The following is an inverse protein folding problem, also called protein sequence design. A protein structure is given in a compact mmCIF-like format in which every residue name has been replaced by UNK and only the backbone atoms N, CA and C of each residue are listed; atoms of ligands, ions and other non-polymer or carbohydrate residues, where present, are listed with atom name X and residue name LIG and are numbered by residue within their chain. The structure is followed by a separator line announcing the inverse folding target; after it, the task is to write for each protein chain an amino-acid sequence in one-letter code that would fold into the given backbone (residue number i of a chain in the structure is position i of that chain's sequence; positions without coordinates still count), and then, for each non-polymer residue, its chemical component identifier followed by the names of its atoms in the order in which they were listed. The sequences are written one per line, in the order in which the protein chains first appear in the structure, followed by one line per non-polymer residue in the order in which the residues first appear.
data_IF_616150712122
#
_entry.id   IF_616150712122
#
_cell.length_a   1.000
_cell.length_b   1.000
_cell.length_c   1.000
_cell.angle_alpha   90.00
_cell.angle_beta   90.00
_cell.angle_gamma   90.00
#
_symmetry.space_group_name_H-M   'P 1'
#
loop_
_entity.id
_entity.type
_entity.pdbx_description
1 polymer ?
#
# COMPACT_ATOMS: atom_id res chain seq x y z
N UNK A 1 -20.97 1.31 7.05
CA UNK A 1 -20.83 0.05 6.40
C UNK A 1 -21.10 -0.78 7.59
N UNK A 2 -20.20 -0.82 8.63
CA UNK A 2 -19.87 -1.59 9.89
C UNK A 2 -22.05 -1.74 10.53
N UNK A 3 -22.33 -0.64 10.43
CA UNK A 3 -23.46 -0.25 11.31
C UNK A 3 -24.83 -0.84 10.57
N UNK A 4 -24.26 -0.79 8.96
CA UNK A 4 -25.70 -1.76 8.90
C UNK A 4 -25.24 -3.58 8.76
N UNK A 5 -23.95 -3.81 8.78
CA UNK A 5 -23.80 -5.15 8.49
C UNK A 5 -24.22 -5.70 10.27
N UNK A 6 -24.20 -4.67 11.70
CA UNK A 6 -24.93 -4.78 12.44
C UNK A 6 -25.94 -4.56 12.62
N UNK A 7 -26.90 -3.81 11.83
CA UNK A 7 -28.35 -3.51 12.33
C UNK A 7 -28.72 -4.66 11.59
N UNK A 8 -28.28 -5.57 10.70
CA UNK A 8 -29.01 -6.73 9.93
C UNK A 8 -29.11 -8.03 10.88
N UNK A 9 -27.54 -7.80 11.35
CA UNK A 9 -27.20 -8.68 12.51
C UNK A 9 -29.00 -9.41 13.19
N UNK A 10 -28.96 -7.83 14.29
CA UNK A 10 -29.43 -7.44 15.25
C UNK A 10 -30.87 -7.99 14.90
N UNK A 11 -31.32 -7.26 13.58
CA UNK A 11 -32.90 -7.42 13.76
C UNK A 11 -33.13 -8.80 12.63
N UNK A 12 -32.00 -9.77 12.37
CA UNK A 12 -32.20 -11.17 12.17
C UNK A 12 -32.28 -11.94 13.26
N UNK A 13 -31.46 -11.48 14.59
CA UNK A 13 -31.83 -12.67 15.99
C UNK A 13 -33.02 -11.71 16.20
N UNK A 14 -33.30 -10.81 16.17
CA UNK A 14 -34.49 -10.99 16.57
C UNK A 14 -36.33 -11.40 16.00
N UNK A 15 -35.92 -11.99 14.75
CA UNK A 15 -36.66 -12.88 13.88
C UNK A 15 -36.70 -14.36 14.72
N UNK A 16 -35.30 -14.51 14.88
CA UNK A 16 -35.25 -15.74 15.56
C UNK A 16 -35.37 -16.14 17.06
N UNK A 17 -35.28 -15.22 17.67
CA UNK A 17 -35.52 -14.89 19.27
C UNK A 17 -37.25 -15.20 19.33
N UNK A 18 -38.01 -14.54 18.32
CA UNK A 18 -39.32 -14.84 18.16
C UNK A 18 -40.26 -15.48 17.83
N UNK A 19 -39.13 -16.79 17.19
CA UNK A 19 -39.73 -17.73 16.42
C UNK A 19 -40.37 -17.87 14.98
N UNK A 20 -40.13 -17.04 14.56
CA UNK A 20 -40.87 -16.41 13.40
C UNK A 20 -40.85 -17.29 12.62
N UNK A 21 -42.30 -17.42 11.82
CA UNK A 21 -42.41 -18.72 10.75
C UNK A 21 -40.82 -19.40 9.49
N UNK A 22 -40.18 -17.98 8.94
CA UNK A 22 -38.67 -18.14 8.30
C UNK A 22 -37.33 -18.21 9.11
N UNK A 23 -37.40 -19.03 10.42
CA UNK A 23 -36.33 -18.64 11.31
C UNK A 23 -35.65 -19.92 10.78
N UNK A 24 -35.39 -20.84 9.89
CA UNK A 24 -34.23 -21.66 8.84
C UNK A 24 -33.69 -20.58 7.92
N UNK A 25 -34.38 -19.91 7.43
CA UNK A 25 -33.98 -19.15 6.28
C UNK A 25 -33.67 -17.83 6.79
N UNK A 26 -33.92 -17.27 8.02
CA UNK A 26 -33.18 -16.27 8.41
C UNK A 26 -31.69 -16.27 8.96
N UNK A 27 -31.81 -17.53 10.07
CA UNK A 27 -30.45 -18.64 10.26
C UNK A 27 -29.69 -18.61 9.11
N UNK A 28 -29.77 -19.53 7.84
CA UNK A 28 -29.12 -19.60 6.63
C UNK A 28 -28.60 -18.15 6.53
N UNK A 29 -29.27 -16.86 5.84
CA UNK A 29 -28.43 -15.87 5.55
C UNK A 29 -28.00 -15.15 6.58
N UNK A 30 -28.12 -15.06 7.77
CA UNK A 30 -27.12 -15.07 8.60
C UNK A 30 -25.99 -15.31 9.07
N UNK A 31 -25.48 -16.04 8.46
CA UNK A 31 -24.73 -17.74 8.25
C UNK A 31 -23.63 -16.87 7.38
N UNK A 32 -24.74 -16.66 5.81
CA UNK A 32 -23.87 -16.21 4.63
C UNK A 32 -23.52 -14.71 5.07
N UNK A 33 -24.59 -13.67 5.98
CA UNK A 33 -24.17 -12.75 5.76
C UNK A 33 -22.33 -12.39 7.02
N UNK A 34 -22.43 -12.92 7.65
CA UNK A 34 -21.56 -13.34 8.57
C UNK A 34 -19.69 -13.91 8.01
N UNK A 35 -19.89 -14.93 7.27
CA UNK A 35 -19.29 -14.95 6.02
C UNK A 35 -18.70 -14.10 4.86
N UNK A 36 -19.82 -13.68 4.18
CA UNK A 36 -19.48 -12.48 3.33
C UNK A 36 -18.72 -11.13 3.97
N UNK A 37 -18.91 -10.75 4.77
CA UNK A 37 -18.37 -9.91 5.83
C UNK A 37 -16.87 -10.16 6.25
N UNK A 38 -16.47 -11.12 6.75
CA UNK A 38 -15.58 -11.69 7.12
C UNK A 38 -14.20 -11.98 5.39
N UNK A 39 -15.02 -12.57 4.05
CA UNK A 39 -13.86 -12.41 3.05
C UNK A 39 -13.82 -11.16 2.59
N UNK A 40 -15.00 -10.31 3.05
CA UNK A 40 -14.70 -8.61 2.59
C UNK A 40 -13.12 -8.12 3.07
N UNK A 41 -13.37 -8.78 4.63
CA UNK A 41 -12.15 -7.86 5.65
C UNK A 41 -11.15 -8.56 4.73
N UNK A 42 -11.23 -9.38 4.86
CA UNK A 42 -10.06 -10.37 4.50
C UNK A 42 -9.18 -9.91 2.89
N UNK A 43 -10.46 -9.81 2.14
CA UNK A 43 -9.89 -9.03 0.60
C UNK A 43 -9.42 -7.45 0.93
N UNK A 44 -10.17 -7.15 1.98
CA UNK A 44 -9.50 -5.41 1.79
C UNK A 44 -8.22 -4.89 2.56
N UNK A 45 -7.57 -6.09 3.72
CA UNK A 45 -6.76 -6.29 4.02
C UNK A 45 -5.25 -6.82 3.27
N UNK A 46 -5.82 -7.77 2.09
CA UNK A 46 -4.78 -8.51 1.55
C UNK A 46 -4.84 -6.95 0.09
N UNK A 47 -5.60 -6.29 0.20
CA UNK A 47 -5.57 -5.05 -1.22
C UNK A 47 -4.35 -4.41 -0.21
N UNK A 48 -4.58 -3.75 0.48
CA UNK A 48 -3.75 -2.59 1.65
C UNK A 48 -2.17 -3.15 1.72
N UNK A 49 -2.08 -4.56 2.03
CA UNK A 49 -0.71 -4.74 1.94
C UNK A 49 -0.21 -5.18 0.53
N UNK A 50 -1.09 -5.25 -0.28
CA UNK A 50 -0.29 -5.00 -1.86
C UNK A 50 -0.40 -3.40 -2.08
N UNK A 51 -0.73 -2.67 -1.66
CA UNK A 51 -0.80 -1.21 -1.96
C UNK A 51 0.64 -0.63 -1.49
N UNK A 52 1.00 -1.38 -0.04
CA UNK A 52 1.89 -1.01 1.05
C UNK A 52 2.97 -1.35 0.27
N UNK A 53 3.30 -2.88 -0.64
CA UNK A 53 4.28 -3.25 -0.81
C UNK A 53 4.68 -2.68 -2.15
N UNK A 54 3.65 -2.16 -3.46
CA UNK A 54 3.97 -1.36 -4.31
C UNK A 54 4.33 0.04 -4.22
N UNK A 55 3.93 0.38 -3.27
CA UNK A 55 4.31 2.03 -3.09
C UNK A 55 6.03 2.19 -2.36
N UNK A 56 6.23 0.79 -1.81
CA UNK A 56 7.72 0.58 -0.79
C UNK A 56 8.78 0.45 -2.15
N UNK A 57 7.80 -0.68 -3.21
CA UNK A 57 8.78 -0.69 -4.42
C UNK A 57 9.11 0.67 -5.17
N UNK A 58 8.13 1.65 -5.61
CA UNK A 58 8.44 2.69 -6.00
C UNK A 58 9.18 4.06 -5.61
N UNK A 59 8.80 3.83 -4.05
CA UNK A 59 10.46 4.66 -3.22
C UNK A 59 11.44 4.23 -3.50
N UNK A 60 11.51 2.92 -3.42
CA UNK A 60 13.02 2.31 -4.02
C UNK A 60 13.35 2.49 -5.36
N UNK A 61 12.63 2.42 -6.43
CA UNK A 61 12.83 2.56 -7.57
C UNK A 61 13.73 4.36 -7.52
N UNK A 62 12.53 5.47 -6.81
CA UNK A 62 13.03 6.67 -7.58
C UNK A 62 14.10 6.85 -6.89
N UNK A 63 14.13 6.10 -5.42
CA UNK A 63 15.20 6.67 -4.70
C UNK A 63 16.83 6.06 -5.60
N UNK A 64 16.74 4.56 -6.35
CA UNK A 64 17.69 4.45 -6.69
C UNK A 64 18.46 4.98 -8.32
N UNK A 65 16.65 5.74 -8.70
CA UNK A 65 17.47 6.77 -9.81
C UNK A 65 18.03 7.81 -9.78
N UNK A 66 17.70 8.12 -8.02
CA UNK A 66 17.88 9.49 -7.72
C UNK A 66 20.07 9.09 -7.68
N UNK A 67 20.15 8.01 -7.10
CA UNK A 67 21.45 7.17 -6.66
C UNK A 67 22.15 7.30 -7.99
N UNK A 68 21.54 6.93 -9.25
CA UNK A 68 22.77 6.08 -10.32
C UNK A 68 22.88 7.96 -11.04
N UNK A 69 21.70 8.81 -10.73
CA UNK A 69 21.26 10.23 -11.41
C UNK A 69 22.87 10.98 -11.20
N UNK A 70 22.79 10.98 -9.44
CA UNK A 70 23.94 11.11 -8.84
C UNK A 70 25.28 10.52 -9.08
N UNK A 71 25.53 9.66 -9.02
CA UNK A 71 27.04 9.11 -9.05
C UNK A 71 27.57 9.44 -10.96
N UNK A 72 26.12 9.41 -11.75
CA UNK A 72 26.33 9.38 -13.26
C UNK A 72 27.27 11.42 -12.92
N UNK A 73 26.78 11.64 -12.45
CA UNK A 73 27.11 13.58 -12.23
C UNK A 73 28.28 13.20 -11.69
N UNK A 74 28.96 12.74 -10.41
CA UNK A 74 30.11 12.42 -10.27
C UNK A 74 31.40 11.64 -11.10
N UNK A 75 30.68 10.68 -11.65
CA UNK A 75 31.49 10.31 -12.99
C UNK A 75 31.93 11.48 -14.04
N UNK A 76 30.72 11.54 -14.44
CA UNK A 76 30.62 12.83 -15.41
C UNK A 76 32.17 13.83 -15.20
N UNK A 77 32.15 14.22 -13.71
CA UNK A 77 33.09 15.25 -13.59
C UNK A 77 34.68 14.89 -12.82
N UNK A 78 34.65 13.46 -12.80
CA UNK A 78 36.10 13.04 -12.93
C UNK A 78 36.54 13.13 -13.96
N UNK A 79 35.78 12.16 -14.97
CA UNK A 79 36.58 12.17 -16.21
C UNK A 79 36.40 12.69 -16.50
N UNK A 80 36.12 14.25 -16.67
CA UNK A 80 36.79 15.51 -17.05
C UNK A 80 38.15 15.94 -16.76
N UNK A 81 39.13 15.28 -18.09
CA UNK A 81 40.29 15.51 -17.54
C UNK A 81 41.09 16.97 -18.04
N UNK A 82 40.10 18.06 -18.06
CA UNK A 82 40.62 19.26 -17.85
C UNK A 82 41.16 20.03 -16.92
N UNK A 83 42.44 19.62 -16.40
CA UNK A 83 43.13 19.73 -15.28
C UNK A 83 43.49 21.57 -15.26
N UNK A 84 43.12 22.08 -16.24
CA UNK A 84 42.65 23.82 -16.21
C UNK A 84 44.52 24.27 -16.63
N UNK A 85 44.81 25.13 -17.61
CA UNK A 85 46.39 24.98 -17.96
C UNK A 85 47.18 26.63 -16.97
N UNK A 86 46.46 26.46 -16.08
CA UNK A 86 47.18 27.72 -14.99
C UNK A 86 46.95 27.01 -13.30
N UNK A 87 47.75 27.38 -12.33
CA UNK A 87 48.06 26.93 -11.69
C UNK A 87 46.71 27.13 -10.59
N UNK A 88 45.88 28.56 -10.61
CA UNK A 88 44.80 28.86 -10.08
C UNK A 88 43.60 27.80 -10.91
N UNK A 89 43.44 27.33 -11.80
CA UNK A 89 42.48 26.53 -12.55
C UNK A 89 43.03 25.03 -11.73
N UNK A 90 44.20 24.56 -11.51
CA UNK A 90 44.37 23.37 -10.75
C UNK A 90 43.97 23.42 -9.18
N UNK A 91 44.08 25.03 -8.48
CA UNK A 91 43.51 24.79 -6.91
C UNK A 91 42.17 24.79 -7.26
N UNK A 92 41.78 25.26 -8.03
CA UNK A 92 40.10 25.52 -8.05
C UNK A 92 39.19 24.05 -8.00
N UNK A 93 40.13 23.09 -9.18
CA UNK A 93 39.55 21.55 -8.79
C UNK A 93 40.09 20.51 -8.01
N UNK A 94 41.03 21.49 -6.64
CA UNK A 94 41.44 20.45 -5.85
C UNK A 94 40.35 20.61 -4.19
N UNK A 95 39.46 21.94 -4.72
CA UNK A 95 38.70 22.46 -3.31
C UNK A 95 36.93 22.17 -3.72
#
# INVERSE_FOLDING_TARGET
REDSFRSTAEAGQQLLDKEHFACEEVKEKLILLANEKTALLSLWEERRILYEQCMDLQLFYRDTEQADTWMAKQEAFLSNEDLGDSLDGVEALIK
#
